data_IF_534902958400
#
_entry.id   IF_534902958400
#
_cell.length_a   1.000
_cell.length_b   1.000
_cell.length_c   1.000
_cell.angle_alpha   90.00
_cell.angle_beta   90.00
_cell.angle_gamma   90.00
#
_symmetry.space_group_name_H-M   'P 1'
#
loop_
_entity.id
_entity.type
_entity.pdbx_description
1 polymer ?
#
# COMPACT_ATOMS: atom_id res chain seq x y z
N UNK A 1 -1.40 -15.52 20.61
CA UNK A 1 -2.45 -15.83 19.93
C UNK A 1 -3.60 -14.64 19.40
N UNK A 2 -3.72 -14.43 18.29
CA UNK A 2 -4.43 -13.29 18.03
C UNK A 2 -5.67 -13.78 18.27
N UNK A 3 -6.92 -12.48 18.92
CA UNK A 3 -8.35 -12.57 19.33
C UNK A 3 -9.06 -12.36 17.84
N UNK A 4 -8.78 -12.38 16.83
CA UNK A 4 -9.02 -12.09 15.48
C UNK A 4 -9.64 -11.30 14.82
N UNK A 5 -9.45 -9.89 15.80
CA UNK A 5 -9.99 -8.59 15.54
C UNK A 5 -8.76 -7.85 14.75
N UNK A 6 -8.32 -7.79 13.54
CA UNK A 6 -7.57 -7.64 13.24
C UNK A 6 -8.49 -5.73 12.75
N UNK A 7 -7.44 -4.67 13.13
CA UNK A 7 -7.79 -3.45 13.26
C UNK A 7 -7.03 -2.36 12.40
N UNK A 8 -8.02 -1.68 11.69
CA UNK A 8 -7.33 -0.88 10.60
C UNK A 8 -6.32 -0.17 11.43
N UNK A 9 -5.19 0.42 10.95
CA UNK A 9 -4.08 1.33 11.49
C UNK A 9 -4.47 2.29 11.18
N UNK A 10 -3.68 3.45 12.10
CA UNK A 10 -4.12 4.94 11.79
C UNK A 10 -2.88 5.55 10.37
N UNK A 11 -3.49 5.84 9.64
CA UNK A 11 -3.62 6.44 8.51
C UNK A 11 -2.71 7.70 8.51
N UNK A 12 -1.77 8.68 8.70
CA UNK A 12 -1.62 10.38 8.62
C UNK A 12 -1.18 10.53 7.50
N UNK A 13 -2.13 11.61 7.09
CA UNK A 13 -1.37 12.35 6.09
C UNK A 13 -0.03 12.69 5.24
N UNK A 14 1.10 11.82 6.24
CA UNK A 14 2.07 11.91 6.08
C UNK A 14 2.73 10.49 6.63
N UNK A 15 1.95 9.15 6.82
CA UNK A 15 2.52 8.04 6.78
C UNK A 15 2.60 7.47 5.56
N UNK A 16 3.36 6.18 5.76
CA UNK A 16 3.25 5.11 4.96
C UNK A 16 2.23 4.37 5.20
N UNK A 17 2.46 3.12 4.39
CA UNK A 17 1.00 2.13 4.40
C UNK A 17 1.14 1.72 6.06
N UNK A 18 -0.22 1.25 6.29
CA UNK A 18 -0.28 0.59 7.52
C UNK A 18 -0.09 -1.16 7.43
N UNK A 19 0.00 -1.76 8.34
CA UNK A 19 0.01 -2.91 8.59
C UNK A 19 -1.06 -4.21 8.34
N UNK A 20 -2.49 -3.32 7.95
CA UNK A 20 -3.19 -4.38 8.61
C UNK A 20 -3.36 -5.39 7.31
N UNK A 21 -3.09 -5.43 6.13
CA UNK A 21 -3.40 -6.83 5.16
C UNK A 21 -2.01 -7.93 5.51
N UNK A 22 -1.07 -7.09 6.23
CA UNK A 22 0.19 -7.77 6.31
C UNK A 22 -0.16 -8.56 7.35
N UNK A 23 -0.43 -8.12 8.79
CA UNK A 23 -1.28 -8.76 10.14
C UNK A 23 -1.75 -10.24 9.38
N UNK A 24 -3.11 -9.81 8.73
CA UNK A 24 -3.73 -11.23 7.67
C UNK A 24 -2.84 -11.92 6.89
N UNK A 25 -2.24 -11.57 6.12
CA UNK A 25 -1.63 -12.52 5.90
C UNK A 25 -0.37 -12.80 6.10
N UNK A 26 0.51 -12.77 7.04
CA UNK A 26 1.60 -13.41 7.77
C UNK A 26 1.00 -14.78 8.65
N UNK A 27 -0.26 -14.34 9.60
CA UNK A 27 -0.63 -14.59 10.57
C UNK A 27 -1.89 -15.85 9.86
N UNK A 28 -2.79 -15.54 9.16
CA UNK A 28 -3.65 -16.72 8.45
C UNK A 28 -2.91 -17.23 7.28
N UNK A 29 -2.60 -16.70 6.47
CA UNK A 29 -2.21 -17.31 4.86
C UNK A 29 -0.80 -17.99 4.42
N UNK A 30 -0.34 -17.64 5.32
CA UNK A 30 1.47 -17.63 5.49
C UNK A 30 1.91 -18.59 6.51
N UNK A 31 1.24 -18.70 7.77
CA UNK A 31 1.48 -19.39 8.69
C UNK A 31 0.78 -20.98 8.77
N UNK A 32 1.70 -21.67 9.31
CA UNK A 32 1.77 -23.49 9.18
C UNK A 32 1.30 -23.57 10.91
N UNK A 33 0.21 -24.40 11.13
CA UNK A 33 -0.35 -24.48 12.33
C UNK A 33 0.70 -25.84 13.05
N UNK A 34 1.67 -25.23 14.18
CA UNK A 34 2.32 -26.59 15.23
C UNK A 34 1.29 -27.63 15.54
N UNK A 35 0.47 -26.62 16.16
CA UNK A 35 -0.59 -27.29 16.85
C UNK A 35 -2.13 -27.01 17.01
N UNK A 36 -2.81 -27.67 16.27
CA UNK A 36 -4.30 -27.58 16.68
C UNK A 36 -5.22 -27.93 17.29
N UNK A 37 -6.31 -27.49 18.00
CA UNK A 37 -6.97 -27.73 19.19
C UNK A 37 -8.11 -26.94 18.70
N UNK A 38 -9.00 -27.00 18.55
CA UNK A 38 -10.91 -26.99 17.83
C UNK A 38 -10.67 -26.41 16.81
N UNK A 39 -11.87 -25.48 16.74
CA UNK A 39 -11.98 -24.96 15.11
C UNK A 39 -11.90 -23.48 15.42
N UNK A 40 -11.07 -22.64 15.96
CA UNK A 40 -10.84 -21.39 15.80
C UNK A 40 -9.82 -20.70 14.85
N UNK A 41 -8.94 -21.50 14.51
CA UNK A 41 -7.93 -21.37 13.65
C UNK A 41 -8.96 -21.79 12.36
N UNK A 42 -9.80 -22.16 12.10
CA UNK A 42 -10.84 -22.41 10.58
C UNK A 42 -11.70 -21.58 10.45
N UNK A 43 -12.33 -20.65 11.71
CA UNK A 43 -13.09 -19.87 11.69
C UNK A 43 -12.48 -18.65 11.46
N UNK A 44 -11.19 -18.17 12.33
CA UNK A 44 -10.72 -16.77 11.37
C UNK A 44 -10.45 -17.58 10.06
N UNK A 45 -9.81 -18.42 9.49
CA UNK A 45 -9.38 -18.63 8.14
C UNK A 45 -10.78 -18.36 7.32
N UNK A 46 -11.79 -18.67 7.71
CA UNK A 46 -13.11 -18.55 6.94
C UNK A 46 -13.22 -17.34 6.93
N UNK A 47 -13.09 -16.17 7.95
CA UNK A 47 -13.38 -14.71 7.78
C UNK A 47 -12.48 -14.04 7.17
N UNK A 48 -11.24 -14.17 6.60
CA UNK A 48 -10.40 -13.55 6.49
C UNK A 48 -9.65 -14.23 4.96
N UNK A 49 -9.82 -15.75 4.51
CA UNK A 49 -9.36 -16.35 3.48
C UNK A 49 -10.81 -16.28 2.56
N UNK A 50 -10.20 -16.26 1.24
CA UNK A 50 -9.00 -16.20 0.97
C UNK A 50 -8.47 -14.77 0.64
N UNK A 51 -9.58 -13.97 0.78
CA UNK A 51 -9.65 -12.84 0.96
C UNK A 51 -10.52 -11.96 1.70
N UNK A 52 -10.52 -10.98 2.32
CA UNK A 52 -11.91 -10.48 3.21
C UNK A 52 -12.85 -9.94 2.36
N UNK A 53 -13.64 -9.55 3.30
CA UNK A 53 -14.81 -9.13 2.27
C UNK A 53 -15.02 -8.12 1.57
N UNK A 54 -15.76 -8.16 0.25
CA UNK A 54 -15.58 -7.00 -1.47
C UNK A 54 -15.80 -5.78 -0.82
N UNK A 55 -16.84 -5.38 0.44
CA UNK A 55 -17.18 -3.82 1.09
C UNK A 55 -15.70 -3.59 1.85
N UNK A 56 -15.34 -4.03 2.30
CA UNK A 56 -13.78 -4.03 3.38
C UNK A 56 -12.88 -3.52 1.93
N UNK A 57 -12.74 -4.45 1.43
CA UNK A 57 -12.08 -5.00 0.35
C UNK A 57 -11.90 -3.04 -0.55
N UNK A 58 -13.07 -2.58 -1.05
CA UNK A 58 -13.55 -1.20 -1.96
C UNK A 58 -12.67 -0.53 -0.56
N UNK A 59 -13.24 -0.04 0.38
CA UNK A 59 -12.82 0.62 1.65
C UNK A 59 -11.44 1.49 1.44
N UNK A 60 -10.64 0.04 1.90
CA UNK A 60 -9.28 -0.10 1.92
C UNK A 60 -8.22 0.16 0.83
N UNK A 61 -8.84 -0.38 -0.22
CA UNK A 61 -8.51 0.01 -1.27
C UNK A 61 -8.34 1.77 -2.19
N UNK A 62 -10.25 2.41 -1.63
CA UNK A 62 -9.43 3.66 -2.15
C UNK A 62 -8.92 4.11 -0.76
N UNK A 63 -8.47 3.94 0.28
CA UNK A 63 -7.89 4.46 1.74
C UNK A 63 -6.41 4.61 1.12
N UNK A 64 -6.16 3.29 0.96
CA UNK A 64 -5.02 3.23 -0.05
C UNK A 64 -4.01 3.92 -1.02
N UNK A 65 -5.18 3.98 -2.19
CA UNK A 65 -5.01 5.20 -2.91
C UNK A 65 -4.68 6.37 -2.61
N UNK A 66 -6.11 6.49 -1.92
CA UNK A 66 -5.62 8.08 -1.67
C UNK A 66 -4.48 8.98 -1.00
N UNK A 67 -3.72 7.85 0.22
CA UNK A 67 -2.83 8.88 0.64
C UNK A 67 -1.63 8.01 -0.48
N UNK A 68 -1.35 6.99 -1.26
CA UNK A 68 -0.39 7.09 -2.31
C UNK A 68 -0.26 8.16 -3.44
N UNK A 69 -1.28 8.73 -3.73
CA UNK A 69 -1.58 9.78 -4.70
C UNK A 69 -0.89 10.98 -4.00
N UNK A 70 -1.26 11.58 -3.15
CA UNK A 70 -1.15 12.26 -1.96
C UNK A 70 0.51 12.53 -1.27
N UNK A 71 1.07 11.27 -1.52
CA UNK A 71 2.29 11.50 -1.24
C UNK A 71 2.66 11.56 -2.78
N UNK A 72 2.83 11.06 -3.73
CA UNK A 72 3.34 11.80 -4.70
C UNK A 72 3.14 12.75 -5.24
N UNK A 73 1.71 13.58 -4.78
CA UNK A 73 1.48 15.01 -5.23
C UNK A 73 2.07 16.08 -4.61
N UNK A 74 2.69 15.40 -3.46
CA UNK A 74 3.91 16.76 -2.57
C UNK A 74 5.29 16.65 -3.00
N UNK A 75 5.32 15.31 -3.90
CA UNK A 75 6.99 15.13 -3.92
C UNK A 75 6.99 16.21 -5.17
N UNK A 76 6.90 16.75 -5.91
CA UNK A 76 7.57 17.95 -6.80
C UNK A 76 7.17 19.83 -6.01
N UNK A 77 6.43 19.46 -5.04
CA UNK A 77 6.33 20.99 -4.48
C UNK A 77 7.31 21.01 -3.73
N UNK A 78 8.11 20.08 -3.20
CA UNK A 78 9.40 19.56 -1.88
C UNK A 78 10.64 19.84 -3.31
N UNK A 79 10.63 19.21 -3.94
CA UNK A 79 12.05 19.22 -4.88
C UNK A 79 12.37 20.70 -5.30
N UNK A 80 10.91 21.67 -5.93
CA UNK A 80 11.11 22.95 -6.19
C UNK A 80 11.62 23.72 -4.98
N UNK A 81 11.46 23.46 -3.72
CA UNK A 81 11.40 23.73 -2.46
C UNK A 81 13.45 23.21 -1.98
N UNK A 82 14.38 22.62 -3.09
CA UNK A 82 15.35 21.76 -2.59
C UNK A 82 14.63 21.21 -0.98
N UNK A 83 14.00 21.08 -0.84
CA UNK A 83 13.78 20.23 0.60
C UNK A 83 13.41 18.56 0.20
N UNK A 84 15.15 18.13 -0.49
CA UNK A 84 14.91 16.57 -1.38
C UNK A 84 14.97 15.69 -0.40
N UNK A 85 15.13 15.83 1.09
CA UNK A 85 15.27 14.86 1.94
C UNK A 85 13.45 14.51 2.06
N UNK A 86 12.60 15.46 2.28
CA UNK A 86 11.48 15.59 2.41
C UNK A 86 10.36 14.92 1.44
N UNK A 87 11.08 15.72 -0.03
CA UNK A 87 10.89 15.04 -1.26
C UNK A 87 11.05 13.15 -1.63
N UNK A 88 11.72 12.72 -0.49
CA UNK A 88 12.39 11.68 -1.18
C UNK A 88 11.79 10.95 -0.05
N UNK A 89 11.16 11.07 1.07
CA UNK A 89 10.49 10.63 1.95
C UNK A 89 8.68 9.95 1.71
N UNK A 90 8.77 11.84 1.19
CA UNK A 90 7.35 11.49 -0.04
C UNK A 90 7.34 10.37 -0.64
N UNK A 91 8.12 10.31 -1.97
CA UNK A 91 8.34 9.01 -2.73
C UNK A 91 8.55 7.63 -2.03
N UNK A 92 9.11 7.56 -0.96
CA UNK A 92 9.26 6.40 -0.21
C UNK A 92 8.22 5.89 0.12
N UNK A 93 7.42 6.48 0.75
CA UNK A 93 5.90 6.39 1.68
C UNK A 93 5.13 6.21 0.40
N UNK A 94 4.98 6.90 -0.85
CA UNK A 94 3.85 6.62 -2.09
C UNK A 94 4.66 5.61 -2.81
N UNK A 95 5.34 4.72 -2.56
CA UNK A 95 5.85 3.73 -3.03
C UNK A 95 5.62 2.26 -2.38
N UNK A 96 5.80 2.66 -0.92
CA UNK A 96 4.83 1.26 -0.06
C UNK A 96 3.21 1.48 -0.31
N UNK A 97 2.88 2.66 0.12
CA UNK A 97 1.51 2.66 -0.52
C UNK A 97 0.91 2.22 -1.55
N UNK A 98 1.89 2.31 -2.38
CA UNK A 98 1.56 1.50 -3.83
C UNK A 98 1.88 -0.07 -3.92
N UNK A 99 2.12 -0.10 -3.43
CA UNK A 99 2.45 -1.79 -2.91
C UNK A 99 1.07 -2.54 -2.48
N UNK A 100 0.90 -1.75 -1.10
CA UNK A 100 -0.25 -2.23 -0.28
C UNK A 100 -1.91 -1.76 -1.50
N UNK A 101 -1.58 -0.47 -2.22
CA UNK A 101 -2.70 -0.31 -3.11
C UNK A 101 -3.02 -1.84 -4.50
N UNK A 102 -1.50 -2.15 -4.84
CA UNK A 102 -1.56 -3.13 -5.92
C UNK A 102 -2.03 -4.50 -5.00
N UNK A 103 -1.09 -4.82 -3.51
CA UNK A 103 -1.83 -6.02 -3.39
C UNK A 103 -3.44 -5.82 -3.25
N UNK A 104 -3.85 -5.27 -3.16
CA UNK A 104 -5.41 -4.75 -2.42
C UNK A 104 -6.29 -5.14 -3.70
N UNK A 105 -6.03 -4.50 -4.63
CA UNK A 105 -6.26 -4.57 -6.26
C UNK A 105 -6.25 -6.20 -6.38
N UNK A 106 -5.31 -6.53 -6.41
CA UNK A 106 -5.39 -8.56 -6.81
C UNK A 106 -6.24 -9.34 -5.71
N UNK A 107 -6.56 -8.51 -4.26
CA UNK A 107 -6.82 -9.84 -3.60
C UNK A 107 -5.81 -10.50 -3.10
N UNK A 108 -4.73 -10.37 -3.02
CA UNK A 108 -3.74 -10.91 -2.25
C UNK A 108 -3.34 -10.46 -1.05
N UNK A 109 -2.82 -10.88 -0.03
CA UNK A 109 -1.81 -10.25 1.00
C UNK A 109 -1.14 -10.08 0.74
N UNK A 110 0.37 -9.18 1.02
CA UNK A 110 1.43 -9.10 1.19
C UNK A 110 2.42 -9.67 2.60
N UNK A 111 3.67 -9.73 2.19
CA UNK A 111 4.56 -10.59 3.26
C UNK A 111 5.18 -8.97 4.26
N UNK A 112 5.32 -7.81 3.42
CA UNK A 112 6.03 -7.05 3.56
C UNK A 112 5.71 -5.18 2.80
N UNK A 113 5.85 -4.47 2.86
CA UNK A 113 5.99 -3.37 1.77
C UNK A 113 7.53 -2.46 1.55
N UNK A 114 8.07 -3.38 2.47
CA UNK A 114 10.01 -2.78 2.05
C UNK A 114 10.69 -4.34 2.18
N UNK A 115 10.54 -5.59 2.21
CA UNK A 115 11.46 -6.63 2.63
C UNK A 115 10.42 -7.74 1.31
N UNK A 116 11.71 -8.59 0.68
CA UNK A 116 11.53 -9.65 -0.23
C UNK A 116 10.55 -9.23 -1.36
N UNK A 117 10.40 -7.61 -1.63
CA UNK A 117 9.94 -7.35 -3.78
C UNK A 117 9.72 -7.87 -4.06
N UNK A 118 11.56 -8.74 -4.63
CA UNK A 118 11.37 -9.46 -5.85
C UNK A 118 10.31 -10.70 -5.92
N UNK A 119 10.16 -11.53 -4.60
CA UNK A 119 8.97 -12.85 -4.39
C UNK A 119 8.00 -11.93 -4.41
N UNK A 120 7.43 -10.88 -3.35
CA UNK A 120 6.15 -10.41 -3.53
C UNK A 120 5.70 -9.80 -4.84
N UNK A 121 6.60 -9.12 -6.32
CA UNK A 121 6.23 -8.74 -7.22
C UNK A 121 6.13 -9.96 -8.37
N UNK A 122 7.29 -10.41 -8.29
CA UNK A 122 7.32 -11.64 -9.90
C UNK A 122 6.72 -13.13 -8.92
N UNK A 123 7.00 -13.57 -7.60
CA UNK A 123 6.16 -15.37 -7.25
C UNK A 123 4.85 -15.04 -7.41
N UNK A 124 4.38 -13.93 -5.90
CA UNK A 124 3.02 -14.20 -5.34
C UNK A 124 2.03 -13.08 -6.15
N UNK A 125 2.61 -11.96 -6.91
CA UNK A 125 1.48 -11.07 -8.09
C UNK A 125 1.80 -11.21 -9.28
N UNK A 126 2.89 -12.39 -9.98
CA UNK A 126 3.23 -12.87 -11.15
C UNK A 126 3.46 -11.39 -12.22
N UNK A 127 3.95 -10.60 -11.58
CA UNK A 127 4.16 -9.46 -12.89
C UNK A 127 6.09 -8.97 -12.32
N UNK A 128 6.87 -10.16 -13.29
CA UNK A 128 7.90 -9.84 -13.50
C UNK A 128 8.51 -8.68 -13.95
N UNK A 129 8.29 -7.73 -14.94
CA UNK A 129 8.50 -6.80 -14.75
C UNK A 129 8.32 -5.28 -14.48
N UNK A 130 7.38 -5.68 -13.99
CA UNK A 130 7.36 -4.50 -12.47
C UNK A 130 8.07 -4.40 -11.57
N UNK A 131 9.17 -5.44 -11.25
CA UNK A 131 10.18 -5.31 -10.39
C UNK A 131 11.41 -4.56 -10.58
N UNK A 132 12.21 -4.52 -11.98
CA UNK A 132 13.22 -3.70 -12.39
C UNK A 132 12.73 -2.01 -12.29
N UNK A 133 10.93 -1.88 -12.98
CA UNK A 133 10.54 -0.73 -12.64
C UNK A 133 10.54 0.01 -11.39
N UNK A 134 10.20 -0.81 -10.01
CA UNK A 134 10.00 -0.48 -8.89
C UNK A 134 11.29 -0.55 -7.98
N UNK A 135 12.37 -1.16 -8.73
CA UNK A 135 13.63 -0.88 -8.00
C UNK A 135 14.28 0.35 -8.56
N UNK A 136 14.22 0.98 -9.35
CA UNK A 136 14.41 1.80 -10.18
C UNK A 136 13.87 3.41 -9.59
N UNK A 137 12.65 2.75 -9.15
CA UNK A 137 12.06 4.29 -8.17
C UNK A 137 12.97 5.16 -7.14
N UNK A 138 13.69 3.80 -6.52
CA UNK A 138 14.13 4.14 -5.23
C UNK A 138 16.02 4.23 -5.71
N UNK A 139 16.12 3.74 -6.89
CA UNK A 139 17.36 4.23 -7.43
C UNK A 139 17.96 5.52 -7.60
N UNK A 140 18.14 6.58 -7.06
CA UNK A 140 18.55 7.62 -6.85
C UNK A 140 20.15 7.94 -6.82
N UNK A 141 20.29 8.48 -8.52
CA UNK A 141 21.60 8.76 -8.36
C UNK A 141 22.21 10.18 -8.28
N UNK A 142 21.38 11.14 -8.90
CA UNK A 142 21.81 12.39 -8.05
C UNK A 142 20.21 12.97 -7.14
N UNK A 143 20.61 12.78 -6.06
CA UNK A 143 19.60 13.25 -4.83
C UNK A 143 19.48 14.62 -4.93
N UNK A 144 20.06 15.46 -5.00
CA UNK A 144 19.78 17.00 -5.20
C UNK A 144 19.34 17.39 -6.21
N UNK A 145 18.69 16.78 -7.19
CA UNK A 145 18.12 16.96 -8.58
C UNK A 145 16.92 16.99 -8.75
N UNK A 146 16.49 17.31 -10.07
CA UNK A 146 14.72 16.50 -10.21
C UNK A 146 14.56 15.19 -10.39
N UNK A 147 15.38 14.34 -10.22
CA UNK A 147 15.08 13.03 -10.63
C UNK A 147 14.32 12.10 -9.28
N UNK A 148 13.98 12.87 -8.20
CA UNK A 148 12.82 12.57 -7.36
C UNK A 148 11.84 12.67 -7.96
N UNK A 149 11.93 14.13 -8.43
CA UNK A 149 10.39 14.59 -9.51
C UNK A 149 9.97 13.47 -10.46
N UNK A 150 10.51 13.13 -11.09
CA UNK A 150 10.62 12.21 -12.06
C UNK A 150 10.50 10.40 -11.26
N UNK A 151 11.15 10.55 -10.67
CA UNK A 151 10.58 8.65 -10.14
C UNK A 151 9.04 8.87 -9.61
N UNK A 152 8.54 9.90 -8.86
CA UNK A 152 7.38 10.55 -8.29
C UNK A 152 6.59 10.60 -9.97
N UNK A 153 7.02 11.17 -11.04
CA UNK A 153 6.22 11.28 -12.18
C UNK A 153 5.65 9.74 -12.73
N UNK A 154 7.24 9.08 -12.23
CA UNK A 154 7.48 7.15 -13.40
C UNK A 154 6.34 6.27 -11.43
N UNK A 155 6.11 6.37 -11.06
CA UNK A 155 5.24 5.81 -9.72
C UNK A 155 3.91 6.44 -10.13
N UNK A 156 3.24 7.48 -10.82
CA UNK A 156 2.14 7.48 -11.15
C UNK A 156 1.63 7.16 -12.02
N UNK A 157 2.72 6.89 -13.10
CA UNK A 157 2.39 5.89 -14.15
C UNK A 157 2.05 4.84 -14.32
N UNK A 158 2.56 4.32 -12.72
CA UNK A 158 2.62 2.90 -12.61
C UNK A 158 1.44 2.53 -11.45
N UNK A 159 0.88 3.60 -10.89
CA UNK A 159 -0.15 3.68 -10.00
C UNK A 159 -1.09 3.55 -11.22
N UNK A 160 -1.30 4.36 -12.39
CA UNK A 160 -2.44 4.09 -13.26
C UNK A 160 -2.45 2.48 -13.99
N UNK A 161 -1.30 2.03 -14.49
CA UNK A 161 -1.29 1.16 -15.15
C UNK A 161 -1.82 -0.02 -14.50
N UNK A 162 -1.72 -0.58 -13.00
CA UNK A 162 -1.63 -1.19 -12.43
C UNK A 162 -2.86 -1.30 -11.51
N UNK A 163 -3.21 -0.48 -10.55
CA UNK A 163 -4.05 0.02 -9.90
C UNK A 163 -5.47 1.07 -9.88
N UNK A 164 -5.59 1.52 -11.27
CA UNK A 164 -6.73 2.45 -11.27
C UNK A 164 -7.94 1.93 -12.19
N UNK A 165 -8.02 0.71 -12.73
CA UNK A 165 -9.08 0.30 -12.92
C UNK A 165 -9.61 -0.52 -12.12
N UNK A 166 -9.07 -0.59 -10.69
CA UNK A 166 -9.90 -1.47 -9.50
C UNK A 166 -10.48 -0.57 -8.53
N UNK A 167 -10.17 0.70 -8.68
CA UNK A 167 -10.42 2.04 -7.83
C UNK A 167 -12.07 2.39 -8.55
N UNK A 168 -12.60 2.21 -7.53
CA UNK A 168 -14.44 2.75 -7.65
C UNK A 168 -14.44 4.19 -8.14
N UNK A 169 -14.62 4.66 -9.13
CA UNK A 169 -15.50 5.40 -10.27
C UNK A 169 -16.27 6.35 -9.22
N UNK A 170 -15.85 6.81 -8.08
CA UNK A 170 -16.69 7.19 -7.01
C UNK A 170 -16.36 8.77 -6.43
N UNK A 171 -17.01 9.91 -6.68
CA UNK A 171 -17.01 10.96 -6.07
C UNK A 171 -17.75 11.09 -4.84
N UNK A 172 -18.42 9.82 -4.50
CA UNK A 172 -18.49 9.49 -3.06
C UNK A 172 -17.82 9.26 -1.95
N UNK A 173 -16.76 8.66 -2.33
CA UNK A 173 -15.63 8.44 -0.93
C UNK A 173 -14.83 9.54 -1.09
N UNK A 174 -15.04 10.38 -1.92
CA UNK A 174 -14.29 11.57 -1.32
C UNK A 174 -14.88 12.60 -0.49
N UNK A 175 -15.98 12.70 -0.73
CA UNK A 175 -17.27 13.06 0.30
C UNK A 175 -17.20 12.36 1.91
N UNK A 176 -16.77 11.30 2.27
CA UNK A 176 -16.82 10.42 3.24
C UNK A 176 -15.21 10.45 4.09
N UNK A 177 -14.25 10.84 2.73
CA UNK A 177 -12.58 11.10 3.36
C UNK A 177 -12.32 12.48 3.63
N UNK A 178 -12.84 13.48 3.00
CA UNK A 178 -13.16 14.91 3.48
C UNK A 178 -14.10 14.99 4.46
N UNK A 179 -14.60 14.26 5.26
CA UNK A 179 -15.09 14.42 7.06
C UNK A 179 -14.34 14.27 7.66
N UNK A 180 -13.18 13.71 7.55
CA UNK A 180 -12.32 13.28 8.40
C UNK A 180 -11.76 14.59 9.31
N UNK A 181 -11.83 14.86 10.42
CA UNK A 181 -10.56 16.19 10.92
C UNK A 181 -9.21 16.29 10.68
N UNK A 182 -8.77 17.07 9.91
CA UNK A 182 -7.03 17.73 10.32
C UNK A 182 -7.13 17.86 11.72
N UNK A 183 -6.08 16.83 12.09
CA UNK A 183 -5.70 16.88 13.67
C UNK A 183 -4.59 18.00 14.09
N UNK A 184 -4.33 18.96 12.74
CA UNK A 184 -3.75 20.36 12.87
C UNK A 184 -4.77 21.31 12.37
N UNK A 185 -5.65 21.47 12.97
CA UNK A 185 -6.24 23.15 13.00
C UNK A 185 -7.06 23.01 14.40
#
# INVERSE_FOLDING_TARGET
MTDGNFQEGYHGWCSGPDEFELEIGNLLQYSVPLYENGSRLAELKNSWLPYYSSELRKRRLAMAAKYCLNNIEHVAPFVERQLFFQAFRRLYNAAGEFLQTLFIARRKYPIAYDKWIREQLVEILGLPDLYPRFVNLLSIKDFESSEIRDKADALHDMFDEYCMKEIPSNRRIQATLDSAPDPQR
#
